data_IF_418768873393
#
_entry.id   IF_418768873393
#
_cell.length_a   1.000
_cell.length_b   1.000
_cell.length_c   1.000
_cell.angle_alpha   90.00
_cell.angle_beta   90.00
_cell.angle_gamma   90.00
#
_symmetry.space_group_name_H-M   'P 1'
#
loop_
_entity.id
_entity.type
_entity.pdbx_description
1 polymer ?
#
# COMPACT_ATOMS: atom_id res chain seq x y z
N UNK A 1 -34.99 -18.06 -4.27
CA UNK A 1 -34.40 -16.96 -3.26
C UNK A 1 -33.99 -15.80 -3.70
N UNK A 2 -34.28 -14.31 -4.05
CA UNK A 2 -33.87 -13.36 -4.42
C UNK A 2 -32.62 -12.90 -2.95
N UNK A 3 -31.80 -13.38 -3.47
CA UNK A 3 -30.32 -12.96 -2.44
C UNK A 3 -30.24 -11.30 -2.53
N UNK A 4 -30.26 -10.79 -1.46
CA UNK A 4 -30.37 -8.73 -1.47
C UNK A 4 -28.53 -8.89 -1.73
N UNK A 5 -28.20 -8.01 -2.24
CA UNK A 5 -27.38 -7.00 -2.20
C UNK A 5 -27.17 -6.64 -1.05
N UNK A 6 -25.86 -6.28 -0.28
CA UNK A 6 -25.21 -5.95 0.94
C UNK A 6 -24.15 -4.84 0.67
N UNK A 7 -24.31 -4.51 1.12
CA UNK A 7 -22.85 -2.89 1.43
C UNK A 7 -21.91 -3.39 2.58
N UNK A 8 -20.89 -3.35 2.50
CA UNK A 8 -19.78 -3.48 3.47
C UNK A 8 -18.61 -2.82 3.09
N UNK A 9 -17.47 -2.75 4.30
CA UNK A 9 -16.18 -2.04 4.35
C UNK A 9 -15.09 -2.97 4.16
N UNK A 10 -14.00 -2.68 3.27
CA UNK A 10 -12.99 -3.14 3.48
C UNK A 10 -11.84 -2.31 3.19
N UNK A 11 -10.33 -2.84 3.31
CA UNK A 11 -9.26 -1.72 3.67
C UNK A 11 -8.09 -2.10 2.42
N UNK A 12 -7.51 -0.98 2.40
CA UNK A 12 -6.43 -0.83 1.55
C UNK A 12 -5.21 -1.56 2.01
N UNK A 13 -4.17 -1.18 1.45
CA UNK A 13 -2.90 -1.60 2.32
C UNK A 13 -2.18 -0.74 2.96
N UNK A 14 -2.87 0.38 2.66
CA UNK A 14 -2.15 1.77 3.49
C UNK A 14 -3.62 2.40 3.83
N UNK A 15 -4.39 1.41 4.88
CA UNK A 15 -5.82 1.55 5.95
C UNK A 15 -6.85 2.46 5.49
N UNK A 16 -6.86 2.71 4.32
CA UNK A 16 -8.08 3.20 3.83
C UNK A 16 -8.95 2.27 3.60
N UNK A 17 -10.51 3.13 4.10
CA UNK A 17 -11.85 2.86 3.83
C UNK A 17 -12.19 2.63 2.33
N UNK A 18 -12.81 1.38 1.84
CA UNK A 18 -13.05 1.40 0.37
C UNK A 18 -14.64 0.90 0.73
N UNK A 19 -15.88 1.76 0.44
CA UNK A 19 -17.06 1.10 0.21
C UNK A 19 -17.34 -0.40 -1.04
N UNK A 20 -17.91 -1.45 -0.16
CA UNK A 20 -18.09 -2.38 -1.02
C UNK A 20 -19.55 -2.76 -1.36
N UNK A 21 -19.61 -3.53 -2.51
CA UNK A 21 -21.10 -4.09 -2.55
C UNK A 21 -21.02 -5.81 -2.80
N UNK A 22 -21.14 -6.68 -1.89
CA UNK A 22 -21.76 -8.08 -1.51
C UNK A 22 -23.03 -8.11 -2.60
N UNK A 23 -22.46 -8.97 -3.34
CA UNK A 23 -23.61 -10.01 -4.20
C UNK A 23 -23.66 -11.19 -4.35
N UNK A 24 -24.66 -11.74 -4.79
CA UNK A 24 -24.96 -13.12 -4.82
C UNK A 24 -24.46 -13.33 -5.85
N UNK A 25 -24.08 -15.04 -6.14
CA UNK A 25 -23.54 -15.82 -7.77
C UNK A 25 -24.78 -15.53 -8.47
N UNK A 26 -24.92 -15.29 -9.88
CA UNK A 26 -25.30 -16.29 -10.58
C UNK A 26 -25.83 -17.90 -11.02
N UNK A 27 -26.27 -18.31 -11.56
CA UNK A 27 -26.97 -19.34 -12.05
C UNK A 27 -25.83 -20.22 -12.02
N UNK A 28 -26.02 -21.41 -12.92
CA UNK A 28 -24.26 -22.11 -13.53
C UNK A 28 -24.75 -21.42 -14.89
N UNK A 29 -25.87 -21.63 -15.65
CA UNK A 29 -26.96 -21.08 -16.83
C UNK A 29 -26.48 -19.90 -17.60
N UNK A 30 -26.49 -18.96 -16.57
CA UNK A 30 -25.79 -17.33 -16.87
C UNK A 30 -24.35 -17.21 -16.74
N UNK A 31 -23.88 -18.03 -16.00
CA UNK A 31 -22.05 -18.27 -16.08
C UNK A 31 -22.03 -18.68 -17.38
N UNK A 32 -22.70 -20.03 -17.96
CA UNK A 32 -21.94 -20.25 -19.40
C UNK A 32 -22.60 -19.64 -20.02
N UNK A 33 -23.54 -19.07 -20.04
CA UNK A 33 -24.02 -18.42 -21.38
C UNK A 33 -23.11 -16.80 -21.39
N UNK A 34 -22.79 -16.16 -20.68
CA UNK A 34 -21.67 -15.13 -20.41
C UNK A 34 -20.29 -15.49 -20.70
N UNK A 35 -19.49 -16.81 -20.21
CA UNK A 35 -18.66 -16.91 -20.78
C UNK A 35 -18.37 -17.59 -22.22
N UNK A 36 -19.61 -18.34 -22.95
CA UNK A 36 -19.61 -18.35 -24.32
C UNK A 36 -19.80 -17.53 -25.33
N UNK A 37 -20.45 -15.98 -24.53
CA UNK A 37 -20.80 -14.67 -25.02
C UNK A 37 -19.56 -14.35 -25.33
N UNK A 38 -18.56 -14.32 -24.44
CA UNK A 38 -17.45 -13.30 -24.48
C UNK A 38 -16.46 -14.31 -25.22
N UNK A 39 -16.50 -15.70 -25.05
CA UNK A 39 -15.38 -16.42 -26.18
C UNK A 39 -15.63 -16.31 -27.54
N UNK A 40 -17.22 -15.88 -27.87
CA UNK A 40 -17.31 -15.43 -29.65
C UNK A 40 -17.23 -14.65 -29.66
N UNK A 41 -17.29 -13.48 -29.15
CA UNK A 41 -17.38 -11.95 -29.12
C UNK A 41 -16.01 -11.36 -29.28
N UNK A 42 -15.31 -11.68 -28.65
CA UNK A 42 -13.71 -11.51 -28.05
C UNK A 42 -12.74 -12.83 -27.97
N UNK A 43 -12.58 -13.17 -29.56
CA UNK A 43 -11.93 -14.09 -29.88
C UNK A 43 -10.26 -13.68 -30.14
N UNK A 44 -9.92 -12.72 -29.97
CA UNK A 44 -8.35 -12.14 -29.31
C UNK A 44 -8.51 -11.52 -28.20
N UNK A 45 -8.95 -12.37 -27.11
CA UNK A 45 -8.92 -12.45 -25.91
C UNK A 45 -9.04 -13.77 -25.39
N UNK A 46 -8.29 -13.84 -23.90
CA UNK A 46 -8.38 -15.52 -23.38
C UNK A 46 -9.06 -15.49 -22.29
N UNK A 47 -9.91 -16.63 -22.00
CA UNK A 47 -10.36 -16.95 -20.74
C UNK A 47 -9.70 -17.41 -19.34
N UNK A 48 -9.31 -16.52 -18.75
CA UNK A 48 -8.68 -16.76 -17.32
C UNK A 48 -9.34 -17.88 -16.61
N UNK A 49 -10.36 -17.31 -15.74
CA UNK A 49 -11.62 -18.10 -15.27
C UNK A 49 -13.02 -17.84 -15.36
N UNK A 50 -14.02 -18.32 -15.47
CA UNK A 50 -15.32 -18.46 -15.30
C UNK A 50 -16.15 -16.98 -15.06
N UNK A 51 -17.07 -16.59 -15.56
CA UNK A 51 -17.87 -15.29 -15.10
C UNK A 51 -18.55 -15.74 -13.47
N UNK A 52 -18.25 -14.44 -13.18
CA UNK A 52 -18.99 -14.36 -12.06
C UNK A 52 -19.71 -13.08 -11.22
N UNK A 53 -20.91 -12.49 -10.62
CA UNK A 53 -21.46 -11.48 -10.55
C UNK A 53 -20.75 -11.45 -9.43
N UNK A 54 -20.24 -12.16 -8.23
CA UNK A 54 -19.82 -11.89 -6.73
C UNK A 54 -18.37 -10.56 -6.82
N UNK A 55 -17.97 -10.37 -8.10
CA UNK A 55 -16.88 -9.35 -7.59
C UNK A 55 -16.18 -8.58 -9.84
N UNK A 56 -16.11 -7.69 -9.64
CA UNK A 56 -15.56 -6.53 -10.78
C UNK A 56 -13.87 -6.82 -10.81
N UNK A 57 -13.64 -5.97 -11.96
CA UNK A 57 -12.65 -5.75 -12.23
C UNK A 57 -11.71 -4.53 -11.45
N UNK A 58 -12.41 -4.04 -10.48
CA UNK A 58 -11.69 -2.84 -9.23
C UNK A 58 -11.28 -3.87 -8.32
N UNK A 59 -12.15 -4.63 -8.18
CA UNK A 59 -12.05 -6.01 -6.99
C UNK A 59 -11.08 -6.71 -7.49
N UNK A 60 -10.45 -6.92 -8.73
CA UNK A 60 -9.70 -7.73 -8.85
C UNK A 60 -8.50 -7.16 -8.92
N UNK A 61 -8.18 -6.26 -9.36
CA UNK A 61 -7.28 -4.93 -9.75
C UNK A 61 -6.91 -5.18 -8.56
N UNK A 62 -7.44 -4.33 -7.35
CA UNK A 62 -7.09 -3.68 -5.84
C UNK A 62 -7.26 -4.51 -5.14
N UNK A 63 -7.78 -5.88 -4.95
CA UNK A 63 -8.00 -5.98 -3.59
C UNK A 63 -7.67 -7.77 -3.65
N UNK A 64 -8.00 -8.36 -4.85
CA UNK A 64 -8.16 -10.39 -5.10
C UNK A 64 -6.54 -10.27 -5.97
N UNK A 65 -6.23 -9.50 -6.36
CA UNK A 65 -4.86 -9.40 -6.75
C UNK A 65 -3.88 -9.20 -6.28
N UNK A 66 -3.99 -8.39 -4.90
CA UNK A 66 -3.13 -8.21 -3.84
C UNK A 66 -3.17 -9.50 -2.67
N UNK A 67 -4.28 -10.38 -2.89
CA UNK A 67 -4.31 -11.32 -1.76
C UNK A 67 -5.29 -11.17 -0.82
N UNK A 68 -6.01 -9.69 -1.18
CA UNK A 68 -7.71 -9.37 -0.66
C UNK A 68 -8.43 -11.17 -0.43
N UNK A 69 -8.65 -11.62 0.22
CA UNK A 69 -9.96 -12.82 0.58
C UNK A 69 -11.41 -12.56 0.12
N UNK A 70 -11.98 -11.06 0.18
CA UNK A 70 -12.76 -10.93 0.17
C UNK A 70 -13.57 -10.54 -1.45
N UNK A 71 -14.21 -11.53 -1.86
CA UNK A 71 -15.15 -11.17 -2.90
C UNK A 71 -16.46 -10.24 -3.22
N UNK A 72 -16.35 -8.71 -3.47
CA UNK A 72 -17.10 -7.63 -3.66
C UNK A 72 -16.56 -7.48 -4.71
N UNK A 73 -17.62 -5.85 -5.21
CA UNK A 73 -17.81 -5.53 -5.79
C UNK A 73 -17.57 -3.94 -5.78
N UNK A 74 -16.27 -3.24 -5.85
CA UNK A 74 -15.68 -1.53 -5.88
C UNK A 74 -16.56 -0.88 -6.66
N UNK A 75 -17.12 0.28 -6.43
CA UNK A 75 -17.28 1.29 -7.27
C UNK A 75 -16.43 2.27 -7.22
N UNK A 76 -16.21 3.37 -8.67
CA UNK A 76 -14.96 4.20 -8.57
C UNK A 76 -15.72 5.36 -7.62
N UNK A 77 -17.13 5.53 -7.67
CA UNK A 77 -17.30 6.53 -6.57
C UNK A 77 -18.57 5.87 -5.21
N UNK A 78 -17.70 6.45 -4.10
CA UNK A 78 -19.32 5.95 -3.42
C UNK A 78 -20.80 6.60 -3.58
N UNK A 79 -21.04 5.95 -2.55
CA UNK A 79 -23.10 6.23 -2.64
C UNK A 79 -23.07 7.52 -2.18
N UNK A 80 -22.25 8.35 -1.50
CA UNK A 80 -22.18 9.62 -1.27
C UNK A 80 -21.41 10.40 -2.45
N UNK A 81 -20.68 9.91 -3.51
CA UNK A 81 -20.01 10.73 -4.37
C UNK A 81 -18.72 11.21 -4.42
N UNK A 82 -18.40 10.65 -2.80
CA UNK A 82 -16.58 10.31 -2.94
C UNK A 82 -15.85 9.55 -4.04
N UNK A 83 -15.24 9.47 -3.96
CA UNK A 83 -13.69 9.16 -4.48
C UNK A 83 -13.47 7.72 -3.89
N UNK A 84 -13.88 6.61 -4.40
CA UNK A 84 -13.70 5.39 -3.64
C UNK A 84 -12.40 4.43 -4.16
N UNK A 85 -12.16 4.35 -5.50
CA UNK A 85 -11.29 3.76 -6.16
C UNK A 85 -9.48 4.81 -5.78
N UNK A 86 -9.99 5.84 -5.79
CA UNK A 86 -8.60 6.88 -5.69
C UNK A 86 -7.73 6.99 -4.35
N UNK A 87 -8.56 6.14 -3.65
CA UNK A 87 -8.04 5.29 -2.10
C UNK A 87 -7.21 4.80 -1.94
N UNK A 88 -6.91 3.59 -3.46
CA UNK A 88 -5.79 3.15 -3.87
C UNK A 88 -4.32 3.14 -3.70
N UNK A 89 -4.38 4.74 -4.45
CA UNK A 89 -3.40 5.32 -4.88
C UNK A 89 -3.28 7.13 -4.54
N UNK A 90 -4.23 7.62 -4.16
CA UNK A 90 -3.77 8.73 -3.44
C UNK A 90 -3.07 8.68 -2.20
N UNK A 91 -2.09 8.86 -1.72
CA UNK A 91 -1.45 9.16 -0.46
C UNK A 91 -1.93 7.65 0.14
N UNK A 92 -1.66 6.24 -0.76
CA UNK A 92 -1.38 5.11 0.06
C UNK A 92 -0.58 4.50 -0.37
N UNK A 93 -0.56 2.68 -0.47
CA UNK A 93 0.06 1.90 -1.40
C UNK A 93 0.55 1.98 -2.80
N UNK A 94 -0.23 2.43 -3.82
CA UNK A 94 0.11 2.59 -4.98
C UNK A 94 0.36 4.16 -4.88
N UNK A 95 1.46 4.48 -6.50
CA UNK A 95 1.50 5.49 -7.00
C UNK A 95 1.54 5.41 -8.62
N UNK A 96 1.01 6.62 -9.21
CA UNK A 96 0.95 6.90 -10.65
C UNK A 96 2.42 6.52 -11.15
N UNK A 97 2.57 6.15 -12.17
CA UNK A 97 3.85 5.96 -12.87
C UNK A 97 4.12 5.22 -14.60
N UNK A 98 4.56 5.20 -15.37
CA UNK A 98 4.75 4.69 -16.20
C UNK A 98 4.28 3.53 -16.57
N UNK A 99 4.08 3.46 -18.34
CA UNK A 99 3.33 2.04 -18.48
C UNK A 99 4.47 1.01 -18.54
N UNK A 100 6.01 1.18 -18.69
CA UNK A 100 6.93 0.12 -18.69
C UNK A 100 6.66 0.12 -17.31
N UNK A 101 6.36 0.29 -16.19
CA UNK A 101 6.83 -0.02 -14.86
C UNK A 101 5.07 -0.06 -14.11
N UNK A 102 4.12 -0.42 -14.70
CA UNK A 102 2.63 -0.50 -14.47
C UNK A 102 2.79 -2.22 -13.93
N UNK A 103 2.05 -2.05 -12.76
CA UNK A 103 1.12 -3.18 -12.31
C UNK A 103 0.01 -3.41 -12.50
N UNK A 104 -0.70 -2.04 -12.42
CA UNK A 104 -2.19 -1.89 -12.30
C UNK A 104 -2.46 -0.98 -13.26
N UNK A 105 -3.06 -0.54 -14.04
CA UNK A 105 -4.09 0.18 -14.95
C UNK A 105 -5.89 0.44 -14.73
N UNK A 106 -5.59 1.90 -14.46
CA UNK A 106 -7.21 2.40 -14.51
C UNK A 106 -7.39 3.27 -16.04
N UNK A 107 -8.60 2.87 -16.18
CA UNK A 107 -8.93 3.14 -17.61
C UNK A 107 -9.61 5.03 -17.54
N UNK A 108 -8.98 5.78 -16.94
CA UNK A 108 -9.39 6.99 -16.42
C UNK A 108 -11.07 7.34 -17.21
N UNK A 109 -10.96 7.21 -18.49
CA UNK A 109 -12.59 7.47 -19.20
C UNK A 109 -13.16 6.40 -19.54
N UNK A 110 -13.48 5.20 -18.78
CA UNK A 110 -13.99 4.02 -18.47
C UNK A 110 -14.23 3.67 -17.56
N UNK A 111 -15.12 2.88 -16.80
CA UNK A 111 -15.39 2.66 -15.84
C UNK A 111 -14.50 0.95 -15.41
N UNK A 112 -13.15 1.05 -15.95
CA UNK A 112 -12.53 -0.13 -15.87
C UNK A 112 -11.09 -0.64 -15.56
N UNK A 113 -10.54 -1.41 -14.80
CA UNK A 113 -9.42 -1.07 -14.39
C UNK A 113 -8.86 -3.04 -14.89
N UNK A 114 -7.57 -3.05 -15.04
CA UNK A 114 -6.69 -4.26 -14.94
C UNK A 114 -5.39 -4.46 -14.40
N UNK A 115 -5.24 -5.57 -14.37
CA UNK A 115 -3.24 -5.99 -14.09
C UNK A 115 -2.62 -6.13 -15.30
N UNK A 116 -1.28 -5.66 -15.42
CA UNK A 116 -0.32 -5.95 -16.20
C UNK A 116 -0.16 -7.41 -16.07
N UNK A 117 -0.30 -8.85 -17.24
CA UNK A 117 -0.46 -10.11 -17.07
C UNK A 117 1.31 -10.79 -16.60
N UNK A 118 1.13 -11.48 -16.15
CA UNK A 118 2.80 -11.41 -15.37
C UNK A 118 3.02 -13.10 -16.33
N UNK A 119 1.91 -13.31 -17.14
CA UNK A 119 2.67 -14.50 -17.99
C UNK A 119 2.95 -14.55 -19.37
N UNK A 120 2.04 -13.51 -20.13
CA UNK A 120 1.81 -12.90 -21.20
C UNK A 120 2.63 -11.37 -21.36
N UNK A 121 4.15 -11.17 -21.97
CA UNK A 121 4.23 -9.79 -21.92
C UNK A 121 2.83 -9.13 -23.12
N UNK A 122 3.14 -7.82 -22.96
CA UNK A 122 2.22 -6.86 -23.52
C UNK A 122 0.77 -7.12 -23.26
N UNK A 123 0.51 -8.21 -22.64
CA UNK A 123 -0.95 -8.43 -22.28
C UNK A 123 -1.44 -8.07 -20.94
N UNK A 124 -2.88 -7.44 -20.68
CA UNK A 124 -3.56 -7.01 -19.50
C UNK A 124 -4.62 -8.07 -18.95
N UNK A 125 -4.82 -8.40 -18.02
CA UNK A 125 -6.22 -9.17 -17.28
C UNK A 125 -6.92 -8.57 -16.46
N UNK A 126 -8.44 -8.73 -16.84
CA UNK A 126 -8.97 -7.58 -16.06
C UNK A 126 -10.19 -8.57 -16.29
N UNK A 127 -11.19 -8.41 -14.84
CA UNK A 127 -12.86 -9.28 -15.15
C UNK A 127 -13.69 -8.05 -15.73
N UNK A 128 -14.20 -8.68 -16.97
CA UNK A 128 -15.56 -7.79 -17.54
C UNK A 128 -16.98 -7.46 -17.13
N UNK A 129 -17.05 -6.54 -15.79
CA UNK A 129 -18.15 -6.68 -14.63
C UNK A 129 -18.27 -8.19 -14.38
N UNK A 130 -19.62 -8.75 -14.49
CA UNK A 130 -20.03 -9.83 -13.97
C UNK A 130 -19.39 -10.97 -14.89
N UNK A 131 -19.25 -10.59 -16.07
CA UNK A 131 -18.16 -11.62 -17.26
C UNK A 131 -17.08 -12.11 -17.06
N UNK A 132 -16.58 -12.61 -17.60
CA UNK A 132 -14.90 -13.68 -17.00
C UNK A 132 -14.37 -12.69 -16.99
N UNK A 133 -12.66 -13.19 -15.89
CA UNK A 133 -11.52 -13.04 -16.27
C UNK A 133 -10.71 -13.09 -17.77
N UNK A 134 -10.42 -11.90 -17.94
CA UNK A 134 -10.03 -12.37 -18.90
C UNK A 134 -8.67 -11.34 -19.31
N UNK A 135 -8.06 -12.13 -20.31
CA UNK A 135 -6.11 -11.87 -20.89
C UNK A 135 -6.82 -11.35 -22.01
N UNK A 136 -6.31 -9.94 -22.35
CA UNK A 136 -6.82 -8.93 -23.34
C UNK A 136 -5.39 -8.39 -23.82
N UNK A 137 -5.37 -7.23 -25.35
CA UNK A 137 -4.56 -5.99 -25.20
C UNK A 137 -4.61 -5.11 -25.06
N UNK A 138 -3.74 -4.45 -24.79
CA UNK A 138 -4.09 -2.85 -23.72
C UNK A 138 -5.64 -2.10 -24.49
N UNK A 139 -5.50 -2.04 -25.51
CA UNK A 139 -7.19 -1.20 -25.94
C UNK A 139 -7.94 -2.33 -26.70
N UNK A 140 -8.44 -3.72 -26.25
CA UNK A 140 -9.23 -4.54 -26.46
C UNK A 140 -9.97 -5.11 -25.55
N UNK A 141 -11.37 -4.70 -25.27
CA UNK A 141 -12.14 -5.40 -24.69
C UNK A 141 -13.80 -4.68 -24.72
N UNK A 142 -14.68 -5.15 -23.72
CA UNK A 142 -16.25 -4.54 -23.86
C UNK A 142 -16.01 -3.34 -23.76
N UNK A 143 -15.76 -2.13 -23.13
CA UNK A 143 -15.66 -0.60 -22.89
C UNK A 143 -15.22 0.58 -23.80
N UNK A 144 -15.56 1.36 -23.65
CA UNK A 144 -15.08 2.50 -23.97
C UNK A 144 -13.92 3.22 -24.19
N UNK A 145 -12.93 4.06 -24.92
CA UNK A 145 -12.42 4.44 -24.57
C UNK A 145 -10.79 3.71 -23.61
N UNK A 146 -10.82 2.50 -24.45
CA UNK A 146 -9.88 1.29 -23.65
C UNK A 146 -8.31 2.51 -24.06
N UNK A 147 -8.38 3.19 -24.68
CA UNK A 147 -6.93 3.70 -25.43
C UNK A 147 -6.59 4.90 -23.90
N UNK A 148 -7.29 4.97 -23.24
CA UNK A 148 -7.27 6.01 -22.08
C UNK A 148 -6.93 5.65 -20.57
N UNK A 149 -5.34 5.43 -20.45
CA UNK A 149 -5.00 5.19 -19.59
C UNK A 149 -4.06 5.80 -18.31
N UNK A 150 -4.39 5.45 -17.50
CA UNK A 150 -3.30 5.73 -16.24
C UNK A 150 -2.51 4.15 -15.28
N UNK A 151 -1.15 4.15 -15.22
CA UNK A 151 -0.05 3.54 -14.88
C UNK A 151 -0.54 3.36 -13.07
N UNK A 152 -0.33 2.23 -12.23
CA UNK A 152 0.04 2.46 -11.81
C UNK A 152 1.05 1.17 -10.69
N UNK A 153 2.25 1.59 -9.49
CA UNK A 153 2.89 0.03 -9.26
C UNK A 153 3.07 0.58 -7.83
N UNK A 154 3.09 -0.39 -6.72
CA UNK A 154 4.09 0.07 -5.63
C UNK A 154 5.13 -0.40 -5.74
N UNK A 155 6.30 0.27 -5.46
CA UNK A 155 7.74 -0.26 -5.85
C UNK A 155 8.20 -1.19 -5.37
N UNK A 156 8.11 -2.55 -5.67
CA UNK A 156 9.36 -3.71 -5.54
C UNK A 156 9.67 -4.08 -6.55
N UNK A 157 9.91 -3.78 -7.85
CA UNK A 157 10.51 -4.57 -9.03
C UNK A 157 10.78 -3.55 -9.65
N UNK A 158 12.14 -2.58 -10.74
CA UNK A 158 12.04 -2.04 -11.57
C UNK A 158 11.99 -2.29 -13.14
N UNK A 159 11.92 -1.04 -13.31
CA UNK A 159 12.68 -0.41 -15.28
C UNK A 159 12.22 0.67 -15.00
N UNK A 160 12.63 1.81 -14.52
CA UNK A 160 12.27 3.19 -15.15
C UNK A 160 12.42 4.02 -13.32
N UNK A 161 13.97 5.06 -13.88
CA UNK A 161 14.09 5.71 -12.50
C UNK A 161 13.53 5.90 -11.62
N UNK A 162 12.95 5.54 -10.51
CA UNK A 162 13.09 5.67 -8.81
C UNK A 162 13.78 5.25 -8.29
N UNK A 163 14.37 5.71 -6.92
CA UNK A 163 15.28 4.58 -6.93
C UNK A 163 14.79 3.76 -5.74
N UNK A 164 15.32 2.42 -5.82
CA UNK A 164 15.00 1.49 -4.54
C UNK A 164 15.31 2.22 -3.45
N UNK A 165 14.57 2.77 -2.52
CA UNK A 165 14.29 2.92 -1.43
C UNK A 165 14.50 1.90 -0.48
N UNK A 166 15.59 1.40 -0.38
CA UNK A 166 16.07 0.55 0.78
C UNK A 166 16.62 0.83 1.73
N UNK A 167 14.98 0.25 2.58
CA UNK A 167 15.15 0.88 3.59
C UNK A 167 16.06 0.53 4.72
N UNK A 168 17.26 1.37 5.35
CA UNK A 168 18.28 0.54 6.23
C UNK A 168 17.18 0.01 7.50
N UNK A 169 17.87 -0.85 7.92
CA UNK A 169 17.69 -2.12 9.25
C UNK A 169 18.58 -1.49 10.10
N UNK A 170 18.76 -1.12 11.52
CA UNK A 170 19.90 -1.21 12.08
C UNK A 170 19.76 -0.78 13.65
N UNK A 171 21.00 -1.13 14.30
CA UNK A 171 20.60 -0.73 15.78
C UNK A 171 21.19 0.69 15.91
N UNK A 172 20.62 1.89 16.81
CA UNK A 172 20.93 3.11 17.18
C UNK A 172 22.28 2.72 18.33
N UNK A 173 23.11 3.94 18.10
CA UNK A 173 24.56 3.66 18.88
C UNK A 173 24.32 4.89 19.73
N UNK A 174 24.64 4.62 21.11
CA UNK A 174 24.68 5.33 22.13
C UNK A 174 25.97 5.60 22.34
N UNK A 175 26.04 7.60 22.71
CA UNK A 175 27.32 7.59 23.14
C UNK A 175 27.72 7.23 24.62
N UNK A 176 27.26 6.59 25.67
CA UNK A 176 27.21 5.81 26.61
C UNK A 176 27.62 4.61 26.79
N UNK A 177 27.84 3.85 25.42
CA UNK A 177 28.15 2.48 25.03
C UNK A 177 27.05 1.50 25.66
N UNK A 178 27.59 0.27 26.40
CA UNK A 178 26.25 -0.75 26.42
C UNK A 178 24.65 -0.67 26.61
N UNK A 179 24.78 0.86 27.14
CA UNK A 179 23.15 0.93 27.05
C UNK A 179 22.43 1.26 28.43
N UNK A 180 23.03 1.45 29.53
CA UNK A 180 23.06 2.04 30.67
C UNK A 180 22.59 3.25 30.87
N UNK A 181 22.37 4.04 31.02
CA UNK A 181 22.16 5.30 31.54
C UNK A 181 21.74 5.85 32.73
N UNK A 182 22.55 6.89 33.30
CA UNK A 182 21.71 7.33 34.77
C UNK A 182 20.36 8.65 34.22
N UNK A 183 19.52 9.08 35.27
CA UNK A 183 18.34 9.68 35.38
C UNK A 183 19.00 10.80 35.24
N UNK A 184 18.33 12.09 34.38
CA UNK A 184 18.78 13.23 34.33
C UNK A 184 20.46 13.38 33.59
N UNK A 185 21.37 12.55 32.90
CA UNK A 185 22.42 12.35 32.15
C UNK A 185 21.49 12.46 30.74
N UNK A 186 22.16 13.31 29.86
CA UNK A 186 22.37 13.65 28.43
C UNK A 186 23.15 12.68 27.71
N UNK A 187 22.97 11.64 26.47
CA UNK A 187 23.70 10.94 25.55
C UNK A 187 23.23 10.98 24.32
N UNK A 188 24.15 11.24 23.81
CA UNK A 188 23.87 10.87 22.04
C UNK A 188 23.53 9.71 21.49
N UNK A 189 22.59 9.51 21.05
CA UNK A 189 21.86 8.31 20.67
C UNK A 189 22.07 8.87 18.67
N UNK A 190 23.01 8.17 17.87
CA UNK A 190 23.22 8.34 16.70
C UNK A 190 22.56 6.81 15.72
N UNK A 191 22.71 6.76 14.82
CA UNK A 191 22.31 5.99 13.66
C UNK A 191 22.98 5.52 12.50
N UNK A 192 24.18 4.66 12.21
CA UNK A 192 24.63 4.86 11.34
C UNK A 192 23.82 5.29 9.62
N UNK A 193 23.37 6.16 9.50
CA UNK A 193 22.63 6.18 7.92
C UNK A 193 23.79 7.25 7.48
N UNK A 194 24.00 7.09 5.80
CA UNK A 194 24.46 7.79 5.20
C UNK A 194 23.62 9.04 4.89
N UNK A 195 24.01 10.38 5.55
CA UNK A 195 24.04 11.61 5.34
C UNK A 195 23.60 12.72 4.08
N UNK A 196 23.50 11.83 3.17
CA UNK A 196 23.04 12.52 1.60
C UNK A 196 21.73 11.28 1.35
N UNK A 197 21.18 10.24 1.98
CA UNK A 197 20.94 9.53 1.62
C UNK A 197 18.74 9.97 2.30
N UNK A 198 19.06 10.90 3.31
CA UNK A 198 17.57 11.69 3.54
C UNK A 198 17.60 13.24 3.76
N UNK A 199 16.73 13.60 4.06
CA UNK A 199 16.46 15.13 4.38
C UNK A 199 15.72 15.23 5.34
N UNK A 200 15.13 14.04 6.33
CA UNK A 200 14.95 14.61 7.72
C UNK A 200 14.61 13.11 8.58
N UNK A 201 14.58 13.84 9.78
CA UNK A 201 14.41 12.16 10.79
C UNK A 201 13.69 12.72 11.81
N UNK A 202 12.84 11.79 12.35
CA UNK A 202 12.18 11.57 13.28
C UNK A 202 12.78 11.27 14.82
N UNK A 203 12.26 10.64 15.77
CA UNK A 203 13.03 10.59 16.57
C UNK A 203 11.51 10.06 17.95
N UNK A 204 11.46 9.30 17.79
CA UNK A 204 10.20 8.52 19.22
C UNK A 204 10.86 8.04 19.90
N UNK A 205 10.66 7.70 21.47
CA UNK A 205 10.92 7.26 22.07
C UNK A 205 9.15 6.76 23.65
N UNK A 206 9.28 5.45 23.37
CA UNK A 206 8.48 5.28 24.27
C UNK A 206 8.41 4.68 25.39
N UNK A 207 7.56 4.28 26.61
CA UNK A 207 8.04 3.19 27.15
C UNK A 207 7.90 1.64 27.03
N UNK A 208 8.56 1.16 28.03
CA UNK A 208 7.76 -0.22 27.98
C UNK A 208 6.52 -0.61 28.05
N UNK A 209 5.71 -0.34 28.07
CA UNK A 209 3.91 -0.56 27.67
C UNK A 209 3.61 0.82 26.55
N UNK A 210 4.39 1.50 26.00
CA UNK A 210 4.03 1.88 24.39
C UNK A 210 3.41 3.43 24.56
N UNK A 211 3.72 3.98 25.83
CA UNK A 211 3.08 5.25 26.27
C UNK A 211 4.37 5.91 25.40
N UNK A 212 4.08 7.59 24.74
CA UNK A 212 4.87 8.05 24.26
C UNK A 212 5.88 9.59 25.51
N UNK A 213 7.08 8.89 26.15
CA UNK A 213 7.89 9.14 26.85
C UNK A 213 8.12 10.49 26.83
N UNK A 214 8.09 10.97 25.67
CA UNK A 214 8.17 12.74 25.84
C UNK A 214 6.64 13.42 26.16
N UNK A 215 5.84 12.86 25.38
CA UNK A 215 4.48 13.70 25.95
C UNK A 215 4.45 13.75 27.38
N UNK A 216 4.84 12.38 28.17
CA UNK A 216 4.75 12.24 29.85
C UNK A 216 5.70 13.14 30.16
N UNK A 217 6.67 13.84 29.64
CA UNK A 217 7.96 14.25 30.06
C UNK A 217 9.03 13.95 30.82
N UNK A 218 8.96 11.94 30.27
CA UNK A 218 9.70 11.34 31.29
C UNK A 218 11.09 11.29 29.91
N UNK A 219 10.95 11.54 28.72
CA UNK A 219 12.31 11.63 27.99
C UNK A 219 12.00 13.29 27.61
N UNK A 220 13.52 13.92 26.94
CA UNK A 220 13.45 15.15 26.67
C UNK A 220 14.62 15.01 25.39
N UNK A 221 14.02 15.39 24.39
CA UNK A 221 14.83 15.48 23.06
C UNK A 221 15.64 16.68 23.00
N UNK A 222 16.84 16.89 23.48
CA UNK A 222 17.78 18.11 23.61
C UNK A 222 17.86 18.95 21.98
N UNK A 223 18.33 18.30 21.50
CA UNK A 223 18.69 18.94 19.92
C UNK A 223 18.75 17.60 19.02
N UNK A 224 18.42 17.68 17.70
CA UNK A 224 18.64 16.85 16.63
C UNK A 224 19.99 17.54 15.53
N UNK A 225 20.64 16.87 15.66
CA UNK A 225 21.85 17.22 14.47
C UNK A 225 22.49 15.80 13.53
N UNK A 226 21.86 15.89 12.15
CA UNK A 226 21.91 14.88 11.43
C UNK A 226 21.44 14.15 11.44
N UNK A 227 22.33 12.66 11.72
CA UNK A 227 21.55 11.29 12.07
C UNK A 227 22.02 11.10 13.95
N UNK A 228 21.78 12.14 14.62
CA UNK A 228 21.86 11.91 15.81
C UNK A 228 20.83 12.79 16.20
N UNK A 229 20.73 12.17 17.80
CA UNK A 229 19.78 13.03 18.72
C UNK A 229 20.49 12.69 20.22
N UNK A 230 20.40 14.20 20.63
CA UNK A 230 20.63 14.09 22.30
C UNK A 230 19.49 14.00 23.05
N UNK A 231 19.64 12.98 24.45
CA UNK A 231 18.38 13.05 24.74
C UNK A 231 18.69 12.75 26.47
N UNK A 232 17.82 13.52 27.22
CA UNK A 232 17.74 13.33 28.32
C UNK A 232 16.69 12.46 28.99
N UNK A 233 16.62 11.40 29.67
CA UNK A 233 15.93 10.72 30.69
C UNK A 233 15.62 11.48 32.06
N UNK A 234 14.13 11.58 32.26
CA UNK A 234 14.50 12.40 33.88
C UNK A 234 13.71 10.91 34.87
N UNK A 235 13.38 10.09 34.32
CA UNK A 235 12.66 8.95 35.38
C UNK A 235 13.37 7.61 34.52
N UNK A 236 14.12 6.95 35.79
CA UNK A 236 14.19 5.47 36.02
C UNK A 236 13.24 4.46 35.11
N UNK A 237 13.87 3.63 34.04
CA UNK A 237 12.90 2.48 33.62
C UNK A 237 13.59 2.05 31.78
N UNK A 238 12.87 1.47 31.37
CA UNK A 238 12.90 0.53 30.14
C UNK A 238 11.86 1.46 29.40
N UNK A 239 13.00 1.95 28.16
CA UNK A 239 12.34 2.64 26.88
C UNK A 239 12.64 2.19 25.84
N UNK A 240 11.54 2.20 24.74
CA UNK A 240 12.43 2.23 23.11
C UNK A 240 12.12 3.31 22.57
N UNK A 241 13.65 3.13 21.71
CA UNK A 241 13.67 4.57 20.82
C UNK A 241 13.88 4.11 19.43
N UNK A 242 12.90 4.74 18.52
CA UNK A 242 12.93 4.74 17.41
C UNK A 242 13.36 6.13 16.42
N UNK A 243 14.67 5.75 15.81
CA UNK A 243 14.86 6.84 14.71
C UNK A 243 14.32 6.16 13.29
N UNK A 244 13.45 7.28 12.51
CA UNK A 244 13.01 7.41 11.37
C UNK A 244 13.52 8.21 10.74
N UNK A 245 14.25 7.69 9.18
CA UNK A 245 14.59 8.93 8.52
C UNK A 245 13.87 8.50 7.07
N UNK A 246 13.69 10.03 6.45
CA UNK A 246 12.52 9.92 5.37
C UNK A 246 13.78 10.90 4.07
N UNK A 247 13.24 10.64 2.80
CA UNK A 247 13.83 11.14 1.87
C UNK A 247 12.85 12.48 1.87
N UNK A 248 13.54 13.59 0.57
CA UNK A 248 12.91 14.77 -0.14
C UNK A 248 11.15 14.28 -0.42
N UNK A 249 11.02 13.29 -0.72
CA UNK A 249 9.76 12.73 -1.19
C UNK A 249 9.01 12.08 0.08
N UNK A 250 9.23 12.54 1.00
CA UNK A 250 8.65 11.82 2.56
C UNK A 250 8.44 10.06 2.92
N UNK A 251 9.72 10.10 1.79
CA UNK A 251 9.70 8.27 2.17
C UNK A 251 10.42 8.12 3.39
N UNK A 252 9.94 6.64 3.91
CA UNK A 252 11.24 5.76 4.57
C UNK A 252 12.12 5.40 4.17
N UNK A 253 13.54 5.82 4.65
CA UNK A 253 14.60 5.09 4.22
C UNK A 253 15.42 4.91 4.48
N UNK A 254 15.15 4.96 6.68
CA UNK A 254 15.88 4.08 7.18
C UNK A 254 14.97 4.34 8.44
N UNK A 255 15.51 3.00 9.22
CA UNK A 255 14.51 2.59 10.68
C UNK A 255 15.76 1.57 11.53
N UNK A 256 16.16 2.68 12.99
CA UNK A 256 17.06 2.42 13.60
C UNK A 256 16.38 2.32 15.12
N UNK A 257 17.05 1.14 16.17
CA UNK A 257 15.83 0.92 17.21
C UNK A 257 17.11 0.82 18.15
N UNK A 258 16.57 1.31 19.13
CA UNK A 258 17.53 0.77 20.47
C UNK A 258 16.54 1.06 22.06
N UNK A 259 16.87 -0.10 22.92
CA UNK A 259 15.88 0.13 24.46
C UNK A 259 17.50 0.82 25.43
N UNK A 260 16.84 1.85 25.59
CA UNK A 260 17.54 2.88 26.76
C UNK A 260 17.02 2.35 27.93
N UNK A 261 18.06 1.76 28.97
CA UNK A 261 18.19 1.20 30.39
C UNK A 261 18.37 2.43 31.02
N UNK A 262 17.33 3.47 31.56
CA UNK A 262 17.36 4.17 32.69
C UNK A 262 17.39 4.34 33.71
N UNK A 263 19.07 4.10 34.58
CA UNK A 263 19.00 3.23 36.22
C UNK A 263 18.92 4.94 36.47
N UNK A 264 18.73 4.71 37.80
CA UNK A 264 18.90 5.86 39.24
C UNK A 264 20.18 6.49 39.03
#
# INVERSE_FOLDING_TARGET
MCFSQTYSTIYTKGGKAIEVIIRPEMSKEEIQQYDEQCRKTFSKATMLSSSSTTYNCHSYTWNLSDGGKTKCWINPITALGRPNIDNYWTNDYYSETTEANAKKIFYYESDHTAIVSETVPGMYESKWGAMPLMRHSPSFGPYLNMDKRKYYNHTDSGSGEKPNVTVQYGVIQCSNGNGEIGVNIAADYYADMPTQAYTSMSCYIETSKGDDAVEKGYAIINEKTGNSVNVTFSRAGIYEMLLRFYNQSNQLVGEFTYEPIVTE
#
